data_IF_076052246349
#
_entry.id   IF_076052246349
#
_cell.length_a   1.000
_cell.length_b   1.000
_cell.length_c   1.000
_cell.angle_alpha   90.00
_cell.angle_beta   90.00
_cell.angle_gamma   90.00
#
_symmetry.space_group_name_H-M   'P 1'
#
loop_
_entity.id
_entity.type
_entity.pdbx_description
1 polymer ?
#
# COMPACT_ATOMS: atom_id res chain seq x y z
N UNK A 1 13.70 -13.10 -27.67
CA UNK A 1 14.28 -12.13 -26.91
C UNK A 1 13.45 -13.44 -25.62
N UNK A 2 14.17 -13.60 -24.03
CA UNK A 2 13.94 -14.27 -23.13
C UNK A 2 12.37 -13.16 -22.84
N UNK A 3 11.45 -13.26 -22.89
CA UNK A 3 10.33 -12.75 -22.04
C UNK A 3 10.66 -12.51 -20.71
N UNK A 4 11.08 -11.04 -20.49
CA UNK A 4 11.63 -10.98 -18.97
C UNK A 4 10.26 -10.86 -18.39
N UNK A 5 9.96 -11.85 -17.48
CA UNK A 5 8.80 -12.36 -16.52
C UNK A 5 8.99 -11.32 -15.40
N UNK A 6 7.74 -10.01 -15.49
CA UNK A 6 7.66 -9.46 -14.44
C UNK A 6 7.51 -10.14 -12.63
N UNK A 7 7.95 -9.64 -11.63
CA UNK A 7 7.29 -9.90 -10.51
C UNK A 7 6.23 -9.88 -9.66
N UNK A 8 5.51 -8.83 -10.87
CA UNK A 8 4.17 -8.24 -10.23
C UNK A 8 3.77 -8.00 -11.93
N UNK A 9 2.21 -8.45 -11.11
CA UNK A 9 1.31 -8.16 -13.04
C UNK A 9 0.61 -6.89 -12.12
N UNK A 10 0.98 -6.21 -11.66
CA UNK A 10 0.10 -4.65 -11.22
C UNK A 10 0.94 -4.29 -10.21
N UNK A 11 1.67 -2.92 -9.97
CA UNK A 11 2.31 -2.12 -9.42
C UNK A 11 1.67 -1.02 -8.80
N UNK A 12 1.14 -0.71 -8.07
CA UNK A 12 0.15 0.67 -7.11
C UNK A 12 0.93 1.42 -6.57
N UNK A 13 1.23 2.80 -7.33
CA UNK A 13 2.10 3.54 -6.33
C UNK A 13 1.13 4.69 -5.67
N UNK A 14 1.31 4.57 -4.16
CA UNK A 14 0.69 5.34 -3.51
C UNK A 14 -0.10 4.52 -2.59
N UNK A 15 0.24 4.38 -0.91
CA UNK A 15 -1.02 3.20 -0.16
C UNK A 15 -1.83 4.66 0.42
N UNK A 16 -2.63 5.36 -0.53
CA UNK A 16 -3.39 6.22 0.00
C UNK A 16 -4.86 5.82 0.17
N UNK A 17 -5.73 6.32 0.20
CA UNK A 17 -7.01 5.98 0.01
C UNK A 17 -7.35 5.04 -1.22
N UNK A 18 -7.14 6.08 -2.32
CA UNK A 18 -7.30 5.17 -3.59
C UNK A 18 -6.84 3.94 -4.51
N UNK A 19 -5.20 3.88 -3.57
CA UNK A 19 -4.01 3.35 -3.94
C UNK A 19 -4.82 1.69 -3.01
N UNK A 20 -5.29 1.99 -2.11
CA UNK A 20 -5.55 0.50 -1.21
C UNK A 20 -6.87 -0.05 -1.61
N UNK A 21 -7.38 0.86 -2.06
CA UNK A 21 -8.92 0.15 -2.70
C UNK A 21 -8.73 -0.75 -4.33
N UNK A 22 -7.72 -0.05 -5.11
CA UNK A 22 -6.87 -0.80 -6.07
C UNK A 22 -6.27 -1.51 -6.30
N UNK A 23 -5.45 -1.95 -5.29
CA UNK A 23 -4.31 -2.92 -4.82
C UNK A 23 -5.32 -4.28 -4.28
N UNK A 24 -6.91 -3.89 -2.94
CA UNK A 24 -7.22 -4.82 -3.09
C UNK A 24 -8.51 -5.35 -3.96
N UNK A 25 -8.89 -4.32 -4.89
CA UNK A 25 -9.35 -5.62 -6.36
C UNK A 25 -8.72 -6.26 -6.67
N UNK A 26 -7.55 -5.50 -7.48
CA UNK A 26 -6.78 -6.27 -8.24
C UNK A 26 -6.31 -7.54 -7.01
N UNK A 27 -6.06 -7.77 -6.24
CA UNK A 27 -6.02 -8.62 -5.91
C UNK A 27 -6.84 -9.92 -5.44
N UNK A 28 -7.92 -9.10 -5.22
CA UNK A 28 -9.50 -9.68 -5.32
C UNK A 28 -9.80 -11.01 -6.61
N UNK A 29 -8.97 -10.29 -7.52
CA UNK A 29 -9.36 -10.45 -9.05
C UNK A 29 -8.35 -11.89 -9.39
N UNK A 30 -7.21 -11.89 -8.33
CA UNK A 30 -5.84 -13.27 -8.37
C UNK A 30 -4.70 -13.20 -8.80
N UNK A 31 -4.57 -11.02 -9.17
CA UNK A 31 -3.34 -10.59 -9.51
C UNK A 31 -2.07 -10.56 -8.49
N UNK A 32 -0.42 -10.53 -8.95
CA UNK A 32 0.26 -10.58 -8.17
C UNK A 32 0.73 -8.81 -7.93
N UNK A 33 0.38 -8.16 -7.03
CA UNK A 33 0.08 -7.13 -6.77
C UNK A 33 1.03 -6.30 -5.90
N UNK A 34 2.00 -5.32 -6.84
CA UNK A 34 2.90 -4.72 -5.61
C UNK A 34 2.66 -2.94 -5.17
N UNK A 35 2.91 -2.60 -4.03
CA UNK A 35 2.53 -1.59 -3.44
C UNK A 35 3.37 -0.62 -3.18
N UNK A 36 3.95 0.56 -3.73
CA UNK A 36 4.85 1.34 -3.28
C UNK A 36 4.61 2.46 -2.60
N UNK A 37 4.85 3.18 -1.83
CA UNK A 37 4.73 4.38 -0.77
C UNK A 37 5.77 5.01 -0.62
N UNK A 38 6.15 6.45 -0.90
CA UNK A 38 7.28 7.02 -0.36
C UNK A 38 7.20 7.62 1.40
N UNK A 39 5.71 7.93 1.77
CA UNK A 39 6.16 7.72 3.31
C UNK A 39 6.54 6.85 3.89
N UNK A 40 6.71 7.13 5.58
CA UNK A 40 7.08 6.05 6.08
C UNK A 40 6.07 4.59 6.69
N UNK A 41 6.71 3.35 6.77
CA UNK A 41 5.67 2.51 6.89
C UNK A 41 5.70 3.04 8.53
N UNK A 42 3.95 2.89 8.97
CA UNK A 42 3.28 3.20 10.44
C UNK A 42 2.89 1.77 10.72
N UNK A 43 3.72 0.84 11.89
CA UNK A 43 3.16 0.23 12.59
C UNK A 43 1.88 0.04 13.18
N UNK A 44 0.60 -0.96 13.23
CA UNK A 44 -0.52 -0.80 14.02
C UNK A 44 -0.29 -0.51 15.18
N UNK A 45 0.52 -0.37 16.09
CA UNK A 45 0.75 -0.03 17.66
C UNK A 45 1.25 1.71 17.38
N UNK A 46 1.59 2.14 16.46
CA UNK A 46 1.85 3.12 16.48
C UNK A 46 0.93 4.31 15.68
N UNK A 47 -0.14 3.73 15.07
CA UNK A 47 -1.48 4.49 14.63
C UNK A 47 -1.95 4.95 15.47
N UNK A 48 -2.50 6.10 16.02
CA UNK A 48 -3.16 6.85 16.91
C UNK A 48 -4.79 5.94 17.25
N UNK A 49 -4.42 5.92 18.24
CA UNK A 49 -6.43 4.97 18.97
C UNK A 49 -6.93 5.86 18.75
N UNK A 50 -7.17 7.59 19.22
CA UNK A 50 -7.87 8.43 18.38
C UNK A 50 -6.92 9.63 18.25
N UNK A 51 -7.98 10.77 17.63
CA UNK A 51 -7.40 11.86 16.86
C UNK A 51 -6.63 13.01 18.00
N UNK A 52 -6.61 12.39 19.22
CA UNK A 52 -6.56 13.66 20.32
C UNK A 52 -4.99 13.31 20.56
N UNK A 53 -3.83 12.17 19.91
CA UNK A 53 -3.23 11.81 20.11
C UNK A 53 -2.09 12.63 19.12
N UNK A 54 -2.42 14.14 19.69
CA UNK A 54 -1.90 15.44 18.98
C UNK A 54 -0.08 15.19 19.28
N UNK A 55 0.47 14.40 19.64
CA UNK A 55 1.64 14.09 20.14
C UNK A 55 2.04 13.20 18.67
N UNK A 56 1.73 12.50 18.11
CA UNK A 56 1.76 11.38 17.42
C UNK A 56 1.82 12.32 15.95
N UNK A 57 1.17 13.20 15.72
CA UNK A 57 0.89 14.15 14.66
C UNK A 57 2.03 15.51 14.40
N UNK A 58 3.02 15.39 15.41
CA UNK A 58 4.31 16.22 15.23
C UNK A 58 5.75 15.29 14.70
#
# INVERSE_FOLDING_TARGET
MAANKFDYDVVVVGSGFGGSVAALRATEKGYKVGVLEAGKRWPDETIPKTSWDLRKFA
#
